data_IF_735433749584
#
_entry.id   IF_735433749584
#
_cell.length_a   1.000
_cell.length_b   1.000
_cell.length_c   1.000
_cell.angle_alpha   90.00
_cell.angle_beta   90.00
_cell.angle_gamma   90.00
#
_symmetry.space_group_name_H-M   'P 1'
#
loop_
_entity.id
_entity.type
_entity.pdbx_description
1 polymer ?
#
# COMPACT_ATOMS: atom_id res chain seq x y z
N UNK A 1 23.01 4.79 -22.76
CA UNK A 1 22.78 3.76 -22.89
C UNK A 1 22.93 3.24 -20.97
N UNK A 2 21.91 2.44 -20.84
CA UNK A 2 22.01 2.27 -19.22
C UNK A 2 22.90 1.95 -18.30
N UNK A 3 23.56 2.24 -17.32
CA UNK A 3 24.72 2.05 -16.43
C UNK A 3 23.89 0.81 -15.60
N UNK A 4 24.35 -0.64 -15.83
CA UNK A 4 23.94 -1.60 -14.54
C UNK A 4 25.20 -0.95 -13.07
N UNK A 5 24.57 -1.21 -12.04
CA UNK A 5 24.88 -1.19 -11.12
C UNK A 5 24.70 -2.35 -10.01
N UNK A 6 25.65 -3.19 -9.88
CA UNK A 6 25.45 -4.38 -8.40
C UNK A 6 25.51 -3.37 -7.06
N UNK A 7 24.98 -3.53 -6.47
CA UNK A 7 24.46 -3.32 -4.65
C UNK A 7 25.70 -4.63 -4.38
N UNK A 8 26.09 -3.93 -3.30
CA UNK A 8 27.61 -4.80 -2.20
C UNK A 8 27.21 -4.45 -0.72
N UNK A 9 25.78 -5.49 -0.61
CA UNK A 9 25.68 -5.32 0.81
C UNK A 9 27.23 -5.48 1.76
N UNK A 10 27.14 -5.20 3.28
CA UNK A 10 28.00 -5.66 4.02
C UNK A 10 27.83 -7.18 4.49
N UNK A 11 29.14 -7.61 3.58
CA UNK A 11 29.62 -9.28 4.46
C UNK A 11 28.96 -9.52 5.36
N UNK A 12 29.13 -9.05 6.78
CA UNK A 12 29.30 -8.94 7.74
C UNK A 12 27.56 -9.19 8.47
N UNK A 13 26.70 -8.03 7.84
CA UNK A 13 25.45 -8.38 7.73
C UNK A 13 24.99 -9.37 6.69
N UNK A 14 25.29 -9.43 5.59
CA UNK A 14 24.68 -10.91 4.97
C UNK A 14 25.26 -12.29 5.96
N UNK A 15 26.03 -12.51 6.38
CA UNK A 15 26.67 -13.36 7.42
C UNK A 15 25.58 -14.16 8.40
N UNK A 16 25.43 -12.51 8.67
CA UNK A 16 24.14 -12.57 10.04
C UNK A 16 23.03 -13.32 9.57
N UNK A 17 22.48 -12.56 8.40
CA UNK A 17 21.49 -12.84 8.09
C UNK A 17 20.86 -14.15 7.34
N UNK A 18 22.33 -14.91 7.08
CA UNK A 18 22.11 -16.35 6.77
C UNK A 18 22.57 -17.37 7.90
N UNK A 19 22.27 -17.32 8.81
CA UNK A 19 22.19 -17.83 10.60
C UNK A 19 21.20 -17.88 10.95
N UNK A 20 20.66 -16.33 10.92
CA UNK A 20 19.42 -15.81 11.79
C UNK A 20 18.07 -16.61 10.96
N UNK A 21 18.23 -16.16 9.29
CA UNK A 21 16.83 -16.57 8.63
C UNK A 21 16.93 -18.15 8.46
N UNK A 22 18.16 -18.81 8.00
CA UNK A 22 18.65 -20.37 8.06
C UNK A 22 18.29 -20.39 6.06
N UNK A 23 19.24 -19.37 6.14
CA UNK A 23 18.96 -19.52 4.44
C UNK A 23 20.29 -19.23 3.58
N UNK A 24 20.46 -19.65 1.96
CA UNK A 24 21.19 -19.48 1.22
C UNK A 24 22.01 -17.76 1.35
N UNK A 25 23.48 -17.66 1.27
CA UNK A 25 23.98 -16.82 1.18
C UNK A 25 23.01 -15.59 -0.17
N UNK A 26 22.74 -16.10 -0.88
CA UNK A 26 22.08 -15.51 -2.12
C UNK A 26 21.09 -14.83 -1.64
N UNK A 27 20.24 -15.07 -0.83
CA UNK A 27 18.93 -15.21 -0.56
C UNK A 27 19.38 -13.64 0.30
N UNK A 28 20.05 -13.75 1.91
CA UNK A 28 20.36 -12.58 2.72
C UNK A 28 21.30 -11.77 1.91
N UNK A 29 22.07 -11.77 0.78
CA UNK A 29 22.33 -10.54 -0.36
C UNK A 29 21.18 -10.03 -0.60
N UNK A 30 19.94 -10.88 -1.11
CA UNK A 30 18.71 -10.22 -1.69
C UNK A 30 18.27 -9.36 -0.54
N UNK A 31 18.16 -9.72 0.96
CA UNK A 31 17.19 -9.52 1.94
C UNK A 31 18.28 -8.19 2.61
N UNK A 32 19.52 -7.84 2.65
CA UNK A 32 19.94 -7.22 3.13
C UNK A 32 20.69 -5.82 1.46
N UNK A 33 20.06 -6.24 0.47
CA UNK A 33 19.94 -5.31 -0.18
C UNK A 33 18.52 -4.01 -0.39
N UNK A 34 17.27 -5.00 0.33
CA UNK A 34 16.59 -4.49 0.28
C UNK A 34 16.35 -3.80 2.30
N UNK A 35 17.14 -3.52 2.19
CA UNK A 35 17.12 -2.85 3.91
C UNK A 35 16.89 -3.63 4.77
N UNK A 36 16.82 -4.81 5.23
CA UNK A 36 16.14 -6.03 6.31
C UNK A 36 17.69 -6.37 6.71
N UNK A 37 17.72 -6.01 8.09
CA UNK A 37 18.66 -6.39 8.21
C UNK A 37 18.84 -7.37 9.55
N UNK A 38 17.45 -7.47 10.39
CA UNK A 38 17.13 -8.50 10.70
C UNK A 38 16.13 -9.43 10.70
N UNK A 39 15.14 -10.56 11.37
CA UNK A 39 14.32 -11.10 11.41
C UNK A 39 13.32 -10.34 11.84
N UNK A 40 13.82 -9.50 13.19
CA UNK A 40 12.58 -8.79 13.72
C UNK A 40 12.57 -7.62 12.53
N UNK A 41 13.11 -6.88 11.81
CA UNK A 41 12.87 -6.06 11.35
C UNK A 41 12.38 -6.34 9.78
N UNK A 42 12.26 -7.70 9.78
CA UNK A 42 11.79 -8.26 8.15
C UNK A 42 10.45 -8.40 8.63
N UNK A 43 9.58 -8.75 9.89
CA UNK A 43 8.00 -8.55 9.76
C UNK A 43 7.44 -7.88 9.17
N UNK A 44 7.86 -5.96 9.63
CA UNK A 44 6.90 -5.12 8.86
C UNK A 44 7.13 -5.76 7.46
N UNK A 45 7.65 -6.69 6.51
CA UNK A 45 8.07 -6.26 5.54
C UNK A 45 7.04 -7.90 5.01
N UNK A 46 7.21 -8.85 5.24
CA UNK A 46 6.90 -9.89 5.04
C UNK A 46 5.62 -10.39 5.51
N UNK A 47 5.63 -9.81 6.97
CA UNK A 47 3.81 -9.69 7.54
C UNK A 47 3.43 -8.17 8.08
N UNK A 48 3.25 -7.82 7.02
CA UNK A 48 2.06 -6.44 7.29
C UNK A 48 0.75 -6.73 7.81
N UNK A 49 0.59 -5.79 8.83
CA UNK A 49 -0.38 -6.03 9.71
C UNK A 49 -1.52 -4.57 9.20
N UNK A 50 -2.81 -4.84 9.26
CA UNK A 50 -3.25 -3.68 8.81
C UNK A 50 -3.41 -2.37 9.70
N UNK A 51 -2.72 -2.83 11.11
CA UNK A 51 -2.67 -1.55 11.91
C UNK A 51 -1.04 -0.59 11.81
N UNK A 52 -0.08 -1.72 10.74
CA UNK A 52 1.16 -0.92 10.03
C UNK A 52 0.67 0.09 9.08
N UNK A 53 -0.45 0.10 8.50
CA UNK A 53 -1.40 1.44 7.87
C UNK A 53 -0.86 2.93 8.51
N UNK A 54 -0.31 3.37 7.51
CA UNK A 54 -0.87 5.08 7.88
C UNK A 54 -1.86 5.49 8.22
N UNK A 55 -1.87 6.52 9.18
CA UNK A 55 -3.30 7.08 9.34
C UNK A 55 -3.42 7.74 8.03
N UNK A 56 -4.81 7.71 7.89
CA UNK A 56 -4.88 8.27 6.37
C UNK A 56 -5.26 9.48 6.54
N UNK A 57 -5.57 10.43 7.48
CA UNK A 57 -5.85 11.45 7.89
C UNK A 57 -4.65 12.85 7.75
N UNK A 58 -3.43 11.82 7.64
CA UNK A 58 -1.71 12.55 7.46
C UNK A 58 -2.01 13.16 6.00
N UNK A 59 -2.94 12.93 5.13
CA UNK A 59 -3.15 12.84 4.15
C UNK A 59 -3.80 14.20 4.00
N UNK A 60 -3.10 15.39 2.65
CA UNK A 60 -3.78 16.84 3.06
C UNK A 60 -5.05 16.44 2.90
N UNK A 61 -6.33 17.02 3.37
CA UNK A 61 -7.44 17.35 3.46
C UNK A 61 -8.34 16.26 3.17
N UNK A 62 -8.00 15.15 4.13
CA UNK A 62 -8.56 13.78 3.85
C UNK A 62 -9.49 13.85 4.79
N UNK A 63 -9.32 14.56 6.13
CA UNK A 63 -10.86 14.80 7.11
C UNK A 63 -11.95 15.67 6.10
N UNK A 64 -11.74 17.14 5.76
CA UNK A 64 -12.42 17.45 4.52
C UNK A 64 -12.77 16.38 3.74
N UNK A 65 -12.55 15.49 2.93
CA UNK A 65 -12.90 15.29 1.70
C UNK A 65 -13.61 13.96 2.60
N UNK A 66 -13.73 13.05 3.97
CA UNK A 66 -14.13 11.67 4.11
C UNK A 66 -16.12 12.89 4.48
N UNK A 67 -15.22 14.13 5.10
CA UNK A 67 -16.72 14.57 5.58
C UNK A 67 -17.27 15.17 4.33
N UNK A 68 -16.87 15.41 3.68
CA UNK A 68 -18.03 15.68 1.96
C UNK A 68 -18.86 14.88 1.78
N UNK A 69 -18.11 13.38 2.10
CA UNK A 69 -18.78 12.43 1.53
C UNK A 69 -19.53 11.74 2.61
N UNK A 70 -19.04 12.38 3.72
CA UNK A 70 -20.27 11.21 4.85
C UNK A 70 -21.85 12.12 4.62
N UNK A 71 -21.10 13.62 5.03
CA UNK A 71 -22.38 14.54 4.57
C UNK A 71 -23.43 14.01 3.51
N UNK A 72 -22.87 13.65 2.45
CA UNK A 72 -23.69 13.74 0.61
C UNK A 72 -24.22 11.71 1.18
N UNK A 73 -23.55 11.24 1.81
CA UNK A 73 -24.29 9.75 2.09
C UNK A 73 -25.39 10.21 3.19
N UNK A 74 -24.92 10.72 4.12
CA UNK A 74 -26.52 10.90 5.21
C UNK A 74 -27.77 11.83 4.95
N UNK A 75 -27.17 12.55 3.66
CA UNK A 75 -28.10 13.51 3.21
C UNK A 75 -28.90 12.72 2.13
N UNK A 76 -28.59 11.29 1.54
CA UNK A 76 -29.27 10.83 0.28
C UNK A 76 -29.17 11.31 -0.80
N UNK A 77 -27.77 11.80 -0.98
CA UNK A 77 -27.49 12.65 -1.70
C UNK A 77 -26.81 11.47 -2.84
N UNK A 78 -26.47 11.98 -4.27
CA UNK A 78 -26.00 11.11 -5.37
C UNK A 78 -24.42 11.39 -5.43
N UNK A 79 -23.65 10.41 -5.59
CA UNK A 79 -22.07 10.34 -5.46
C UNK A 79 -22.15 10.13 -6.69
N UNK A 80 -21.01 10.52 -7.79
CA UNK A 80 -20.40 10.16 -8.91
C UNK A 80 -18.72 10.05 -8.60
N UNK A 81 -18.52 8.54 -8.75
CA UNK A 81 -17.07 8.65 -8.99
C UNK A 81 -16.29 8.70 -10.47
N UNK A 82 -15.03 9.43 -10.71
CA UNK A 82 -14.35 9.68 -11.55
C UNK A 82 -13.00 8.70 -11.54
N UNK A 83 -13.09 7.62 -11.86
CA UNK A 83 -11.51 6.68 -11.85
C UNK A 83 -10.54 6.85 -13.14
N UNK A 84 -9.61 6.07 -12.91
CA UNK A 84 -8.71 6.34 -13.93
C UNK A 84 -8.75 4.99 -15.08
N UNK A 85 -8.51 4.77 -15.71
CA UNK A 85 -8.37 3.29 -17.13
C UNK A 85 -7.52 2.22 -16.52
N UNK A 86 -6.27 3.13 -15.54
CA UNK A 86 -5.46 1.41 -15.15
C UNK A 86 -5.75 0.43 -14.07
N UNK A 87 -5.29 -0.04 -13.84
CA UNK A 87 -5.94 -1.09 -12.78
C UNK A 87 -5.84 -0.20 -11.06
N UNK A 88 -4.77 0.23 -11.04
CA UNK A 88 -5.20 0.90 -9.15
C UNK A 88 -6.57 1.84 -9.68
N UNK A 89 -6.84 2.88 -10.80
CA UNK A 89 -7.61 3.57 -11.04
C UNK A 89 -9.41 2.62 -11.17
N UNK A 90 -9.33 1.43 -11.69
CA UNK A 90 -10.37 0.68 -11.83
C UNK A 90 -10.45 -0.02 -10.48
N UNK A 91 -10.07 -0.82 -9.90
CA UNK A 91 -9.86 -1.39 -8.40
C UNK A 91 -10.58 0.06 -7.64
N UNK A 92 -9.83 1.08 -7.38
CA UNK A 92 -10.19 1.99 -6.45
C UNK A 92 -10.93 2.21 -7.25
N UNK A 93 -12.12 2.65 -7.80
CA UNK A 93 -13.21 3.13 -8.19
C UNK A 93 -14.31 2.13 -8.00
N UNK A 94 -14.16 0.69 -7.66
CA UNK A 94 -14.82 -0.14 -7.74
C UNK A 94 -15.19 -0.49 -5.92
N UNK A 95 -13.72 -0.39 -5.63
CA UNK A 95 -14.15 -0.14 -4.25
C UNK A 95 -14.80 1.08 -3.21
N UNK A 96 -14.54 1.93 -3.94
CA UNK A 96 -15.63 2.71 -3.18
C UNK A 96 -17.31 2.72 -3.69
N UNK A 97 -17.45 2.14 -5.07
CA UNK A 97 -18.59 2.00 -5.66
C UNK A 97 -19.26 0.92 -5.01
N UNK A 98 -18.58 -0.13 -4.44
CA UNK A 98 -19.22 -1.11 -3.08
C UNK A 98 -19.47 -0.62 -2.08
N UNK A 99 -18.58 -0.14 -1.28
CA UNK A 99 -18.56 0.26 0.10
C UNK A 99 -19.98 1.45 0.05
N UNK A 100 -20.00 2.62 -1.11
CA UNK A 100 -21.33 3.56 -1.23
C UNK A 100 -22.38 2.93 -1.53
N UNK A 101 -22.56 2.07 -2.23
CA UNK A 101 -23.97 1.15 -2.95
C UNK A 101 -24.20 0.52 -1.79
N UNK A 102 -23.63 -0.31 -1.09
CA UNK A 102 -23.59 -0.88 0.27
C UNK A 102 -24.02 -0.42 1.62
N UNK A 103 -23.99 1.04 1.39
CA UNK A 103 -24.67 2.36 2.35
C UNK A 103 -26.10 3.01 1.99
N UNK A 104 -26.59 1.88 0.89
CA UNK A 104 -27.70 2.63 0.02
C UNK A 104 -27.48 3.97 -0.78
N UNK A 105 -26.28 4.60 -0.59
CA UNK A 105 -26.13 5.31 -1.63
C UNK A 105 -26.01 5.66 -3.23
N UNK A 106 -26.85 6.24 -3.90
CA UNK A 106 -26.64 6.52 -5.09
C UNK A 106 -25.67 6.66 -6.18
N UNK A 107 -24.56 5.92 -6.08
CA UNK A 107 -23.21 5.78 -6.31
C UNK A 107 -23.47 5.70 -7.88
N UNK A 108 -22.23 6.20 -8.79
CA UNK A 108 -22.23 6.18 -10.29
C UNK A 108 -20.36 6.18 -10.50
N UNK A 109 -19.93 5.20 -11.68
CA UNK A 109 -18.91 5.24 -11.60
C UNK A 109 -18.71 5.62 -13.07
N UNK A 110 -17.44 6.11 -13.63
CA UNK A 110 -17.04 6.71 -14.66
C UNK A 110 -15.83 6.38 -15.11
N UNK A 111 -15.18 5.70 -16.06
CA UNK A 111 -14.10 5.39 -16.20
C UNK A 111 -13.54 5.74 -17.79
N UNK A 112 -12.81 6.91 -18.18
CA UNK A 112 -11.98 7.50 -19.15
C UNK A 112 -11.69 6.35 -20.03
#
# INVERSE_FOLDING_TARGET
>A
MATWKIKAPDPSLVFHLVKEFKTSEIIARVLANRDIESLESSRSFFDPKLSHLHDPFLMKNMDIAAGIVAEKVKSGGRIFIFGDYDVDGTTGSSALFLFLTSLECDAKVYIP
#
